data_IF_692495869845
#
_entry.id   IF_692495869845
#
_cell.length_a   1.000
_cell.length_b   1.000
_cell.length_c   1.000
_cell.angle_alpha   90.00
_cell.angle_beta   90.00
_cell.angle_gamma   90.00
#
_symmetry.space_group_name_H-M   'P 1'
#
loop_
_entity.id
_entity.type
_entity.pdbx_description
1 polymer ?
#
# COMPACT_ATOMS: atom_id res chain seq x y z
N UNK A 1 39.69 0.41 5.70
CA UNK A 1 39.43 1.77 5.23
C UNK A 1 38.43 1.74 4.47
N UNK A 2 37.35 3.03 5.24
CA UNK A 2 36.16 3.17 4.22
C UNK A 2 36.70 4.05 3.12
N UNK A 3 36.12 3.08 2.00
CA UNK A 3 36.33 4.11 0.32
C UNK A 3 34.86 4.73 0.63
N UNK A 4 34.64 5.94 1.17
CA UNK A 4 33.57 6.91 0.48
C UNK A 4 33.14 6.98 -0.55
N UNK A 5 32.95 6.55 -1.42
CA UNK A 5 32.14 6.64 -2.12
C UNK A 5 30.70 6.73 -2.04
N UNK A 6 30.08 7.63 -1.77
CA UNK A 6 28.50 7.77 -1.71
C UNK A 6 27.81 7.41 -2.68
N UNK A 7 27.28 6.02 -2.52
CA UNK A 7 27.00 5.39 -3.29
C UNK A 7 25.12 5.84 -3.00
N UNK A 8 24.44 6.56 -4.01
CA UNK A 8 23.11 6.41 -3.69
C UNK A 8 22.07 5.37 -3.28
N UNK A 9 21.65 5.53 -2.31
CA UNK A 9 20.93 4.31 -2.03
C UNK A 9 20.20 4.02 -2.67
N UNK A 10 19.33 5.01 -3.15
CA UNK A 10 17.73 4.53 -4.34
C UNK A 10 18.80 4.51 -5.29
N UNK A 11 19.92 4.75 -5.68
CA UNK A 11 19.96 3.93 -6.97
C UNK A 11 21.20 3.04 -7.27
N UNK A 12 21.44 2.30 -6.78
CA UNK A 12 22.86 1.09 -6.75
C UNK A 12 23.14 1.07 -8.16
N UNK A 13 24.33 1.03 -8.17
CA UNK A 13 25.12 0.28 -9.26
C UNK A 13 24.37 -1.37 -9.82
N UNK A 14 24.14 -1.79 -10.83
CA UNK A 14 24.01 -3.82 -10.31
C UNK A 14 25.09 -3.96 -10.25
N UNK A 15 26.69 -3.79 -10.99
CA UNK A 15 27.52 -4.43 -10.57
C UNK A 15 28.24 -4.35 -9.38
N UNK A 16 27.58 -3.79 -8.31
CA UNK A 16 28.05 -3.56 -6.80
C UNK A 16 27.11 -4.89 -6.13
N UNK A 17 26.09 -5.59 -6.92
CA UNK A 17 24.88 -6.24 -6.06
C UNK A 17 25.66 -7.36 -6.61
N UNK A 18 26.48 -8.53 -5.67
CA UNK A 18 27.03 -9.86 -5.93
C UNK A 18 25.57 -10.77 -5.65
N UNK A 19 26.04 -11.84 -5.64
CA UNK A 19 25.19 -13.51 -4.88
C UNK A 19 25.85 -13.38 -3.61
N UNK A 20 27.01 -12.40 -2.88
CA UNK A 20 27.70 -12.46 -1.83
C UNK A 20 26.77 -11.71 -0.95
N UNK A 21 25.98 -10.42 -1.41
CA UNK A 21 25.13 -9.67 -1.15
C UNK A 21 25.80 -8.42 -0.90
N UNK A 22 24.74 -6.84 -0.95
CA UNK A 22 25.48 -6.08 -0.44
C UNK A 22 24.07 -5.17 0.12
N UNK A 23 24.92 -4.91 1.40
CA UNK A 23 23.61 -4.19 2.61
C UNK A 23 23.99 -2.54 2.04
N UNK A 24 23.10 -1.70 2.44
CA UNK A 24 22.21 -0.47 2.24
C UNK A 24 21.62 -0.40 3.02
N UNK A 25 22.49 0.69 4.05
CA UNK A 25 22.14 1.37 5.28
C UNK A 25 21.88 3.02 5.25
N UNK A 26 21.05 3.85 4.92
CA UNK A 26 21.00 5.09 5.29
C UNK A 26 19.68 5.68 5.38
N UNK A 27 19.04 6.92 5.15
CA UNK A 27 17.86 7.76 5.69
C UNK A 27 17.27 8.05 4.29
N UNK A 28 15.99 8.35 3.85
CA UNK A 28 15.70 8.95 2.69
C UNK A 28 14.44 9.38 3.36
N UNK A 29 14.10 10.79 2.20
CA UNK A 29 13.23 11.99 2.93
C UNK A 29 11.81 11.32 1.84
N UNK A 30 10.81 11.41 2.40
CA UNK A 30 9.50 11.72 1.81
C UNK A 30 9.33 12.24 0.40
N UNK A 31 10.38 13.42 -0.06
CA UNK A 31 10.59 14.03 -1.19
C UNK A 31 11.37 13.11 -2.05
N UNK A 32 12.59 12.59 -1.95
CA UNK A 32 13.14 11.82 -2.60
C UNK A 32 12.25 10.66 -2.96
N UNK A 33 11.55 9.57 -2.25
CA UNK A 33 10.10 8.60 -2.41
C UNK A 33 8.86 9.46 -3.26
N UNK A 34 8.88 10.89 -3.56
CA UNK A 34 7.93 11.29 -4.34
C UNK A 34 6.67 11.20 -3.06
N UNK A 35 6.91 11.20 -2.22
CA UNK A 35 5.29 10.72 -1.28
C UNK A 35 5.08 12.38 -0.80
N UNK A 36 5.45 13.63 -0.92
CA UNK A 36 4.89 14.61 -0.72
C UNK A 36 3.64 15.16 -1.35
N UNK A 37 3.17 14.30 -2.58
CA UNK A 37 1.92 14.81 -2.89
C UNK A 37 1.28 14.24 -2.63
N UNK A 38 1.68 13.15 -1.69
CA UNK A 38 0.37 12.31 -1.16
C UNK A 38 0.08 12.46 0.36
N UNK A 39 -1.34 11.62 0.62
CA UNK A 39 -1.67 11.92 2.02
C UNK A 39 -1.06 11.69 3.13
N UNK A 40 0.00 10.06 2.87
CA UNK A 40 1.18 10.02 4.05
C UNK A 40 2.05 11.00 3.81
N UNK A 41 2.48 11.47 4.88
CA UNK A 41 3.56 12.53 4.44
C UNK A 41 4.32 11.99 5.83
N UNK A 42 5.52 11.48 5.30
CA UNK A 42 6.43 11.44 6.46
C UNK A 42 6.93 12.56 6.94
N UNK A 43 6.74 12.19 8.20
CA UNK A 43 7.33 13.24 9.37
C UNK A 43 8.77 13.25 9.55
N UNK A 44 9.96 13.76 8.97
CA UNK A 44 11.20 13.45 9.12
C UNK A 44 11.86 12.58 7.63
N UNK A 45 13.17 11.95 8.15
CA UNK A 45 13.32 10.56 7.20
C UNK A 45 13.26 9.90 7.40
N UNK A 46 12.94 8.53 6.95
CA UNK A 46 12.67 6.93 6.93
C UNK A 46 14.11 6.42 6.77
N UNK A 47 14.51 6.00 7.76
CA UNK A 47 15.42 4.62 8.12
C UNK A 47 15.07 3.89 7.31
N UNK A 48 15.90 3.30 6.49
CA UNK A 48 16.35 1.97 5.24
C UNK A 48 17.70 1.28 5.59
N UNK A 49 17.21 -0.02 5.74
CA UNK A 49 18.07 -0.82 5.81
C UNK A 49 17.59 -2.28 4.63
N UNK A 50 18.25 -2.12 3.68
CA UNK A 50 18.23 -3.26 2.38
C UNK A 50 19.29 -4.30 2.37
N UNK A 51 18.69 -5.48 1.97
CA UNK A 51 20.18 -6.26 1.74
C UNK A 51 19.76 -6.49 0.49
N UNK A 52 20.43 -6.73 -0.54
CA UNK A 52 20.56 -6.87 -2.36
C UNK A 52 20.64 -8.15 -2.21
N UNK A 53 20.69 -9.23 -3.37
CA UNK A 53 21.21 -10.26 -3.81
C UNK A 53 21.11 -10.20 -5.25
N UNK A 54 22.12 -10.50 -6.04
CA UNK A 54 22.10 -10.64 -7.17
C UNK A 54 22.39 -12.11 -7.66
N UNK A 55 21.17 -13.30 -8.35
CA UNK A 55 21.28 -14.25 -9.03
C UNK A 55 21.24 -14.25 -10.27
N UNK A 56 22.00 -14.56 -11.32
CA UNK A 56 21.77 -14.28 -12.53
C UNK A 56 20.89 -13.42 -13.35
N UNK A 57 20.99 -12.51 -12.63
CA UNK A 57 20.20 -11.07 -13.07
C UNK A 57 18.99 -11.05 -12.43
N UNK A 58 18.36 -11.86 -11.51
CA UNK A 58 17.47 -11.56 -10.20
C UNK A 58 17.58 -11.02 -9.22
N UNK A 59 17.24 -9.60 -9.08
CA UNK A 59 17.85 -8.85 -7.87
C UNK A 59 17.00 -9.09 -6.77
N UNK A 60 17.15 -9.87 -5.97
CA UNK A 60 16.35 -9.92 -4.24
C UNK A 60 16.77 -9.02 -3.42
N UNK A 61 15.58 -8.26 -2.93
CA UNK A 61 15.86 -6.65 -2.16
C UNK A 61 14.55 -7.53 -1.00
N UNK A 62 15.46 -7.63 0.23
CA UNK A 62 14.89 -7.75 1.80
C UNK A 62 15.24 -6.31 2.84
N UNK A 63 14.54 -5.89 3.13
CA UNK A 63 14.92 -4.96 4.51
C UNK A 63 14.10 -4.90 5.07
N UNK A 64 13.90 -3.49 6.19
CA UNK A 64 13.06 -2.80 7.01
C UNK A 64 13.20 -1.47 6.69
N UNK A 65 11.86 -0.86 6.50
CA UNK A 65 12.16 0.64 6.62
C UNK A 65 11.58 0.94 8.05
N UNK A 66 11.74 1.72 8.46
CA UNK A 66 11.44 2.59 9.64
C UNK A 66 11.47 4.41 9.65
N UNK A 67 10.41 4.21 10.65
CA UNK A 67 10.19 6.40 10.63
C UNK A 67 8.68 6.91 11.05
N UNK A 68 8.23 7.97 10.72
CA UNK A 68 7.26 8.56 11.34
C UNK A 68 6.15 8.88 10.17
N UNK A 69 5.24 9.19 10.21
CA UNK A 69 4.49 9.31 9.46
C UNK A 69 3.40 10.81 9.50
N UNK A 70 2.93 11.96 9.46
CA UNK A 70 1.84 12.38 9.92
C UNK A 70 0.72 12.02 8.82
N UNK A 71 -0.41 11.86 10.19
CA UNK A 71 -1.44 11.45 9.38
C UNK A 71 -2.57 12.26 9.80
N UNK A 72 -3.69 12.30 9.32
CA UNK A 72 -4.85 12.87 9.92
C UNK A 72 -6.12 11.52 10.48
N UNK A 73 -6.14 11.81 11.67
CA UNK A 73 -7.45 10.91 12.66
C UNK A 73 -8.99 11.00 11.57
N UNK A 74 -9.33 10.05 11.01
CA UNK A 74 -10.41 9.41 10.30
C UNK A 74 -12.16 9.98 11.19
N UNK A 75 -11.74 9.98 12.50
CA UNK A 75 -12.91 9.91 14.07
C UNK A 75 -12.71 11.75 14.18
N UNK A 76 -11.65 11.78 14.47
CA UNK A 76 -11.94 13.24 14.52
C UNK A 76 -11.14 14.54 14.19
N UNK A 77 -10.39 14.08 12.94
CA UNK A 77 -10.06 15.40 11.83
C UNK A 77 -8.65 15.61 12.45
N UNK A 78 -7.74 15.02 13.56
CA UNK A 78 -7.11 15.62 13.91
C UNK A 78 -5.67 14.98 14.05
N UNK A 79 -4.65 15.80 13.34
CA UNK A 79 -2.89 15.26 13.29
C UNK A 79 -2.46 14.57 14.22
N UNK A 80 -1.82 13.36 14.31
CA UNK A 80 -0.99 12.78 15.15
C UNK A 80 0.19 12.13 13.98
N UNK A 81 0.81 11.53 15.05
CA UNK A 81 2.01 10.97 14.71
C UNK A 81 2.19 9.42 14.44
N UNK A 82 2.41 8.65 13.36
CA UNK A 82 2.26 7.21 13.29
C UNK A 82 2.92 6.42 13.24
N UNK A 83 3.75 5.88 13.97
CA UNK A 83 5.28 5.38 13.87
C UNK A 83 4.66 3.83 12.67
N UNK A 84 5.58 3.91 11.45
CA UNK A 84 5.90 3.26 10.65
C UNK A 84 7.30 2.21 10.77
N UNK A 85 6.66 1.09 10.91
CA UNK A 85 7.85 0.15 10.68
C UNK A 85 7.70 -1.36 9.81
N UNK A 86 8.02 -1.96 9.20
CA UNK A 86 7.67 -2.56 8.06
C UNK A 86 8.84 -3.23 7.88
N UNK A 87 8.73 -4.49 7.23
CA UNK A 87 9.58 -5.45 6.25
C UNK A 87 9.40 -5.04 4.60
N UNK A 88 10.06 -4.96 3.94
CA UNK A 88 10.53 -5.02 2.64
C UNK A 88 10.75 -6.64 1.94
N UNK A 89 10.20 -6.51 1.20
CA UNK A 89 10.65 -7.35 0.19
C UNK A 89 9.86 -7.73 -1.11
N UNK A 90 11.03 -8.02 -2.33
CA UNK A 90 10.89 -7.45 -3.82
C UNK A 90 11.89 -7.98 -4.43
N UNK A 91 11.89 -8.38 -5.65
CA UNK A 91 11.99 -9.04 -7.22
C UNK A 91 12.33 -7.86 -7.88
N UNK A 92 13.64 -7.66 -8.18
CA UNK A 92 13.66 -7.21 -9.40
C UNK A 92 14.53 -8.15 -11.16
N UNK A 93 13.79 -8.16 -11.98
CA UNK A 93 13.81 -8.74 -13.26
C UNK A 93 14.36 -7.75 -14.23
N UNK A 94 15.61 -8.53 -15.04
CA UNK A 94 15.52 -7.09 -16.13
C UNK A 94 14.45 -7.36 -17.23
N UNK A 95 14.37 -6.00 -17.86
CA UNK A 95 13.49 -6.24 -18.74
C UNK A 95 13.63 -6.51 -20.15
N UNK A 96 12.46 -7.20 -20.47
CA UNK A 96 13.14 -8.28 -22.17
C UNK A 96 13.07 -7.50 -23.04
N UNK A 97 14.33 -7.84 -23.57
CA UNK A 97 14.75 -6.71 -24.60
C UNK A 97 13.90 -6.80 -25.94
N UNK A 98 12.39 -7.59 -26.24
CA UNK A 98 11.69 -7.36 -27.16
C UNK A 98 10.29 -7.41 -26.17
N UNK A 99 9.50 -6.41 -27.19
CA UNK A 99 8.40 -6.55 -26.71
C UNK A 99 7.78 -7.42 -27.22
N UNK A 100 6.34 -7.95 -26.39
CA UNK A 100 5.81 -9.99 -26.25
C UNK A 100 5.18 -8.96 -27.36
N UNK A 101 5.46 -10.30 -28.57
CA UNK A 101 5.22 -10.57 -29.82
C UNK A 101 3.80 -10.51 -29.67
N UNK A 102 2.64 -9.76 -30.53
CA UNK A 102 1.26 -10.42 -29.97
C UNK A 102 0.66 -11.30 -30.17
N UNK A 103 -0.21 -11.76 -28.86
CA UNK A 103 -0.21 -13.41 -28.61
C UNK A 103 -1.20 -14.03 -29.96
N UNK A 104 -0.14 -14.85 -30.72
CA UNK A 104 -0.26 -15.51 -31.92
C UNK A 104 -1.94 -15.82 -31.41
N UNK A 105 -2.85 -15.86 -32.38
CA UNK A 105 -4.23 -16.46 -32.00
C UNK A 105 -4.45 -17.48 -31.09
N UNK A 106 -4.29 -18.10 -29.98
CA UNK A 106 -4.29 -19.47 -29.39
C UNK A 106 -5.78 -19.99 -29.89
N UNK A 107 -6.06 -21.11 -30.47
CA UNK A 107 -6.83 -22.18 -30.79
C UNK A 107 -7.87 -22.19 -28.94
N UNK A 108 -8.80 -21.65 -29.07
CA UNK A 108 -9.63 -21.69 -27.68
C UNK A 108 -9.79 -23.23 -27.29
N UNK A 109 -9.44 -23.51 -27.47
CA UNK A 109 -9.39 -25.23 -27.34
C UNK A 109 -7.89 -25.96 -26.54
N UNK A 110 -6.82 -24.99 -26.91
CA UNK A 110 -5.37 -25.42 -26.06
C UNK A 110 -5.29 -24.25 -25.33
N UNK A 111 -6.02 -23.10 -24.94
CA UNK A 111 -6.51 -22.52 -23.72
C UNK A 111 -6.38 -22.33 -22.61
N UNK A 112 -7.34 -23.84 -22.49
CA UNK A 112 -8.15 -24.46 -21.21
C UNK A 112 -6.93 -25.06 -20.84
N UNK A 113 -6.11 -25.51 -21.34
CA UNK A 113 -5.20 -26.48 -20.83
C UNK A 113 -3.76 -25.87 -19.96
N UNK A 114 -3.65 -24.64 -20.67
CA UNK A 114 -2.48 -23.58 -20.44
C UNK A 114 -2.79 -22.81 -18.84
N UNK A 115 -4.18 -22.12 -18.92
CA UNK A 115 -4.45 -21.68 -17.43
C UNK A 115 -4.54 -23.06 -16.58
N UNK A 116 -4.68 -24.16 -16.60
CA UNK A 116 -4.43 -24.64 -15.35
C UNK A 116 -2.92 -24.92 -14.96
N UNK A 117 -2.07 -24.30 -15.86
CA UNK A 117 -0.75 -25.02 -15.76
C UNK A 117 -0.48 -23.73 -15.76
N UNK A 118 -0.95 -22.66 -15.14
CA UNK A 118 -0.55 -21.09 -14.77
C UNK A 118 -1.05 -20.92 -13.20
N UNK A 119 -1.34 -21.71 -12.88
CA UNK A 119 -2.28 -21.35 -11.20
C UNK A 119 -1.14 -22.05 -10.11
N UNK A 120 -0.02 -22.40 -10.15
CA UNK A 120 1.29 -22.26 -9.13
C UNK A 120 2.52 -21.39 -9.48
N UNK A 121 2.76 -19.86 -10.18
CA UNK A 121 3.09 -18.83 -9.69
C UNK A 121 2.87 -18.48 -8.69
N UNK A 122 4.03 -18.78 -8.01
CA UNK A 122 3.96 -18.56 -6.00
C UNK A 122 3.74 -17.34 -6.19
N UNK A 123 2.62 -15.95 -5.44
CA UNK A 123 2.74 -15.12 -5.31
C UNK A 123 3.97 -14.16 -5.39
N UNK A 124 4.22 -13.67 -6.57
CA UNK A 124 5.30 -13.02 -7.33
C UNK A 124 4.79 -11.47 -7.02
N UNK A 125 3.93 -11.29 -6.03
CA UNK A 125 2.99 -9.74 -6.07
C UNK A 125 4.16 -8.57 -6.52
N UNK A 126 5.42 -8.71 -6.12
CA UNK A 126 6.56 -7.92 -5.69
C UNK A 126 7.62 -7.90 -6.78
N UNK A 127 6.96 -7.55 -7.84
CA UNK A 127 7.95 -8.32 -9.19
C UNK A 127 7.87 -6.38 -9.84
N UNK A 128 9.19 -5.90 -9.93
CA UNK A 128 9.89 -4.78 -10.65
C UNK A 128 10.48 -5.12 -11.79
N UNK A 129 10.74 -4.56 -12.73
CA UNK A 129 11.73 -4.46 -13.68
C UNK A 129 12.62 -3.47 -13.55
N UNK A 130 13.59 -3.67 -13.94
CA UNK A 130 15.02 -2.84 -14.36
C UNK A 130 15.43 -2.79 -15.71
N UNK A 131 16.11 -1.76 -15.85
CA UNK A 131 17.05 -1.40 -17.05
C UNK A 131 18.33 -1.06 -16.88
N UNK A 132 19.33 -0.97 -17.91
CA UNK A 132 20.50 -0.73 -17.55
C UNK A 132 21.35 -1.10 -16.91
N UNK A 133 22.23 -0.23 -16.08
CA UNK A 133 23.15 -0.89 -15.43
C UNK A 133 23.15 -0.11 -13.30
N UNK A 134 21.73 0.28 -13.49
CA UNK A 134 21.59 0.65 -12.23
C UNK A 134 20.21 0.42 -11.53
N UNK A 135 20.07 -0.51 -10.32
CA UNK A 135 18.89 -0.21 -9.86
C UNK A 135 17.73 0.68 -9.09
N UNK A 136 16.56 1.14 -9.37
CA UNK A 136 15.86 2.23 -9.30
C UNK A 136 14.95 1.76 -7.85
N UNK A 137 15.40 2.07 -6.79
CA UNK A 137 14.69 1.57 -5.83
C UNK A 137 13.60 2.30 -5.12
N UNK A 138 13.67 3.69 -5.21
CA UNK A 138 12.56 4.42 -4.95
C UNK A 138 11.22 4.36 -5.64
N UNK A 139 10.94 3.57 -6.51
CA UNK A 139 9.35 3.45 -7.23
C UNK A 139 9.21 2.37 -6.00
N UNK A 140 9.73 1.25 -6.08
CA UNK A 140 9.38 0.06 -5.10
C UNK A 140 8.96 0.61 -3.43
N UNK A 141 10.17 1.02 -2.83
CA UNK A 141 10.08 1.98 -1.52
C UNK A 141 8.76 2.96 -0.96
N UNK A 142 8.16 4.00 -2.42
CA UNK A 142 7.60 4.12 -2.28
C UNK A 142 6.30 3.64 -2.43
N UNK A 143 6.04 2.44 -3.13
CA UNK A 143 4.85 1.59 -2.99
C UNK A 143 4.69 1.05 -1.50
N UNK A 144 5.51 0.48 -1.27
CA UNK A 144 5.56 -0.23 0.45
C UNK A 144 5.03 0.82 1.23
N UNK A 145 5.70 2.19 1.27
CA UNK A 145 5.48 3.14 2.42
C UNK A 145 3.50 3.51 2.33
N UNK A 146 3.28 3.41 0.78
CA UNK A 146 1.82 3.56 0.72
C UNK A 146 0.67 2.29 1.55
N UNK A 147 1.65 1.51 1.02
CA UNK A 147 0.35 -0.38 1.48
C UNK A 147 0.68 -0.41 2.54
N UNK A 148 1.70 0.22 3.28
CA UNK A 148 1.76 -0.07 4.61
C UNK A 148 0.45 0.79 5.42
N UNK A 149 0.05 2.00 4.80
CA UNK A 149 -0.70 2.44 5.58
C UNK A 149 -1.67 2.00 5.83
N UNK A 150 -2.90 2.32 6.97
CA UNK A 150 -3.74 1.34 7.58
C UNK A 150 -4.69 2.63 6.82
N UNK A 151 -6.00 1.70 6.22
CA UNK A 151 -6.80 2.25 5.08
C UNK A 151 -7.36 3.14 6.05
N UNK A 152 -7.88 2.93 7.76
CA UNK A 152 -8.14 4.42 8.48
C UNK A 152 -7.62 4.48 9.75
N UNK A 153 -6.89 5.48 9.29
CA UNK A 153 -5.56 6.29 10.37
C UNK A 153 -7.01 6.55 11.32
N UNK A 154 -6.58 6.24 12.74
CA UNK A 154 -7.48 6.86 13.98
C UNK A 154 -5.71 6.69 14.83
N UNK A 155 -6.16 7.96 15.71
CA UNK A 155 -5.20 8.31 16.51
C UNK A 155 -5.24 8.00 17.95
N UNK A 156 -6.17 7.37 17.92
CA UNK A 156 -6.37 6.15 19.20
C UNK A 156 -7.60 5.12 19.09
N UNK A 157 -7.38 3.99 19.52
CA UNK A 157 -8.56 3.06 19.62
C UNK A 157 -9.74 3.77 20.57
N UNK A 158 -9.40 4.78 21.93
CA UNK A 158 -10.45 5.42 22.54
C UNK A 158 -10.55 6.60 21.88
N UNK A 159 -10.32 6.65 20.53
CA UNK A 159 -10.48 8.21 20.22
C UNK A 159 -12.35 8.58 19.84
N UNK A 160 -12.93 8.94 20.42
CA UNK A 160 -14.49 9.77 20.76
C UNK A 160 -14.74 10.24 19.32
N UNK A 161 -13.92 10.80 18.50
CA UNK A 161 -14.39 11.60 17.26
C UNK A 161 -14.77 13.13 17.43
N UNK A 162 -15.73 13.18 16.35
CA UNK A 162 -16.35 14.97 16.38
C UNK A 162 -17.92 14.51 16.40
N UNK A 163 -18.16 15.36 17.67
CA UNK A 163 -19.99 15.43 17.94
C UNK A 163 -20.85 15.38 16.45
N UNK A 164 -21.53 14.81 15.64
CA UNK A 164 -22.25 14.86 14.93
C UNK A 164 -23.15 16.00 14.56
N UNK A 165 -23.55 17.10 15.52
CA UNK A 165 -24.21 17.99 15.48
C UNK A 165 -23.05 19.12 15.11
N UNK A 166 -22.17 19.29 16.10
CA UNK A 166 -21.25 20.51 16.23
C UNK A 166 -20.11 20.52 16.00
N UNK A 167 -19.47 19.14 15.31
CA UNK A 167 -18.47 18.76 14.68
C UNK A 167 -17.15 19.32 16.06
N UNK A 168 -17.27 19.36 16.91
CA UNK A 168 -16.74 19.34 18.28
C UNK A 168 -16.14 18.12 18.46
N UNK A 169 -14.77 18.59 18.66
CA UNK A 169 -14.12 17.34 18.82
C UNK A 169 -14.21 16.56 20.30
N UNK A 170 -14.64 15.17 20.42
CA UNK A 170 -15.09 14.88 21.27
C UNK A 170 -13.78 14.15 22.59
N UNK A 171 -12.79 14.04 22.04
CA UNK A 171 -11.49 13.86 22.65
C UNK A 171 -11.28 15.25 23.95
N UNK A 172 -11.73 16.58 23.74
CA UNK A 172 -11.37 17.57 24.23
C UNK A 172 -12.54 17.83 25.29
N UNK A 173 -13.82 16.75 25.60
CA UNK A 173 -14.58 17.19 26.28
C UNK A 173 -15.64 17.20 25.83
N UNK A 174 -16.94 17.00 26.52
CA UNK A 174 -17.94 16.31 26.37
C UNK A 174 -18.60 18.18 25.41
N UNK A 175 -19.25 17.55 24.34
CA UNK A 175 -20.12 18.71 24.04
C UNK A 175 -21.37 19.46 24.65
N UNK A 176 -21.90 20.22 24.55
CA UNK A 176 -23.63 21.44 24.29
C UNK A 176 -24.14 21.25 23.87
N UNK A 177 -24.26 19.88 22.99
CA UNK A 177 -25.55 19.49 22.31
C UNK A 177 -26.25 18.93 23.26
N UNK A 178 -27.64 18.89 22.93
CA UNK A 178 -28.83 17.86 23.60
C UNK A 178 -28.67 16.39 23.43
N UNK A 179 -28.82 15.81 23.92
CA UNK A 179 -29.05 13.98 23.18
C UNK A 179 -30.01 13.86 22.92
N UNK A 180 -30.52 14.46 21.44
CA UNK A 180 -31.74 13.89 20.65
C UNK A 180 -31.77 12.07 20.69
N UNK A 181 -32.42 11.34 20.28
CA UNK A 181 -32.63 10.39 20.26
C UNK A 181 -32.51 9.74 19.01
N UNK A 182 -31.65 8.98 18.43
CA UNK A 182 -31.17 8.78 17.01
C UNK A 182 -32.20 8.48 16.41
N UNK A 183 -32.42 9.08 14.68
CA UNK A 183 -33.70 9.32 14.00
C UNK A 183 -33.48 7.94 13.61
N UNK A 184 -34.55 7.21 13.82
CA UNK A 184 -33.79 6.36 12.57
C UNK A 184 -33.87 6.34 11.32
N UNK A 185 -32.65 5.87 10.71
CA UNK A 185 -32.50 5.86 9.03
C UNK A 185 -32.94 5.67 8.15
N UNK A 186 -34.01 4.07 8.96
CA UNK A 186 -34.98 3.71 8.06
C UNK A 186 -36.13 3.52 8.88
N UNK A 187 -36.99 3.27 8.04
CA UNK A 187 -38.43 3.39 8.45
C UNK A 187 -38.46 1.99 7.66
N UNK A 188 -39.20 1.01 8.52
CA UNK A 188 -39.59 -0.94 8.23
C UNK A 188 -40.85 0.00 7.63
N UNK A 189 -41.27 -0.25 5.82
CA UNK A 189 -42.48 -0.01 5.48
C UNK A 189 -42.98 -1.77 5.81
N UNK A 190 -44.17 -1.97 6.51
CA UNK A 190 -45.24 -2.98 6.46
C UNK A 190 -45.63 -3.15 5.16
N UNK A 191 -45.00 -4.33 4.58
CA UNK A 191 -45.65 -4.30 3.17
C UNK A 191 -47.08 -4.10 3.31
N UNK A 192 -48.19 -3.70 2.47
CA UNK A 192 -49.55 -3.80 2.22
C UNK A 192 -49.97 -5.45 1.86
N UNK A 193 -50.65 -6.22 2.40
CA UNK A 193 -50.69 -7.05 1.91
C UNK A 193 -51.80 -6.98 0.42
N UNK A 194 -51.16 -7.76 -0.74
CA UNK A 194 -52.00 -7.44 -1.41
C UNK A 194 -53.40 -8.83 -0.84
N UNK A 195 -54.65 -7.85 -1.33
CA UNK A 195 -56.02 -8.40 -0.89
C UNK A 195 -56.31 -9.35 -2.47
N UNK A 196 -56.00 -10.66 -2.81
CA UNK A 196 -56.11 -11.65 -3.63
C UNK A 196 -57.43 -11.47 -3.89
N UNK A 197 -58.67 -11.08 -4.90
CA UNK A 197 -59.73 -10.95 -5.00
C UNK A 197 -60.25 -12.40 -5.61
N UNK A 198 -60.72 -12.95 -5.29
CA UNK A 198 -61.36 -13.94 -5.27
C UNK A 198 -62.56 -13.87 -6.24
N UNK A 199 -62.52 -14.01 -7.81
CA UNK A 199 -63.57 -14.22 -8.76
C UNK A 199 -64.30 -15.81 -8.19
N UNK A 200 -65.53 -15.54 -7.75
CA UNK A 200 -65.84 -16.59 -7.82
C UNK A 200 -67.52 -16.27 -8.93
N UNK A 201 -67.26 -17.15 -9.95
CA UNK A 201 -67.69 -17.21 -11.27
C UNK A 201 -69.04 -18.56 -10.94
N UNK A 202 -70.30 -18.16 -10.84
CA UNK A 202 -71.69 -19.29 -11.38
C UNK A 202 -71.54 -19.55 -12.40
#
# INVERSE_FOLDING_TARGET
MQVGATMDLLTPPLASITADGLSLVGEVTAEELGLAEDDAIAHGPLAVSLDLTNVEGLVAVTGVLEGTILRECVRCLTQYEDPLAFSVRAAFIPEPKSPPRHPKRVDPRKAREEVVAAEEEEDLDDQYQYQGNFLELAPMLREHVILAAPMQPICSDECLGLCARCGKNLNEGPCQCAAEPPIPIFRVVQGTKRKTGGSSAS
#
